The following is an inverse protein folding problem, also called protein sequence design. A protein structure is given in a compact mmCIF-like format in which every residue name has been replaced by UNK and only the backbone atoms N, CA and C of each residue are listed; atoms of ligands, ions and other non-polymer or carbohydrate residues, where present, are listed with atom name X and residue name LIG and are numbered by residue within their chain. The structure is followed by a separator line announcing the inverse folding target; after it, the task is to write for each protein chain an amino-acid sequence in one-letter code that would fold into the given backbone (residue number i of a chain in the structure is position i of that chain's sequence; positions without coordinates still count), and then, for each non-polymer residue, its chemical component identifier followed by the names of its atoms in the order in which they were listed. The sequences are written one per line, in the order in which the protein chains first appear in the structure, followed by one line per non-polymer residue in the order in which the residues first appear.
data_IF_589642437903
#
_entry.id   IF_589642437903
#
_cell.length_a   1.000
_cell.length_b   1.000
_cell.length_c   1.000
_cell.angle_alpha   90.00
_cell.angle_beta   90.00
_cell.angle_gamma   90.00
#
_symmetry.space_group_name_H-M   'P 1'
#
loop_
_entity.id
_entity.type
_entity.pdbx_description
1 polymer ?
#
# COMPACT_ATOMS: atom_id res chain seq x y z
N UNK A 1 4.75 16.46 -36.84
CA UNK A 1 5.83 17.65 -35.93
C UNK A 1 4.91 16.82 -34.06
N UNK A 2 6.10 16.17 -33.88
CA UNK A 2 6.40 15.30 -32.83
C UNK A 2 6.28 16.40 -31.49
N UNK A 3 5.29 15.88 -30.27
CA UNK A 3 6.18 16.61 -28.94
C UNK A 3 4.82 15.25 -28.36
N UNK A 4 5.63 14.16 -28.33
CA UNK A 4 5.98 13.52 -26.79
C UNK A 4 4.79 13.12 -25.67
N UNK A 5 4.75 12.11 -25.66
CA UNK A 5 4.09 11.17 -24.49
C UNK A 5 5.13 11.75 -23.39
N UNK A 6 4.86 11.60 -22.54
CA UNK A 6 4.80 12.11 -21.20
C UNK A 6 4.08 10.84 -20.26
N UNK A 7 5.00 10.25 -20.58
CA UNK A 7 5.31 8.21 -19.54
C UNK A 7 5.79 9.27 -18.43
N UNK A 8 4.89 9.91 -17.36
CA UNK A 8 5.74 9.83 -15.96
C UNK A 8 5.62 8.12 -15.33
N UNK A 9 6.77 7.50 -15.16
CA UNK A 9 6.71 6.58 -14.32
C UNK A 9 5.83 6.99 -13.18
N UNK A 10 4.38 5.66 -13.02
CA UNK A 10 3.68 5.73 -11.92
C UNK A 10 5.11 5.83 -10.25
N UNK A 11 5.09 6.73 -9.41
CA UNK A 11 5.68 6.89 -8.70
C UNK A 11 5.09 6.00 -7.57
N UNK A 12 6.31 4.96 -6.68
CA UNK A 12 5.65 3.79 -5.92
C UNK A 12 5.44 4.67 -4.89
N UNK A 13 3.92 4.41 -4.32
CA UNK A 13 3.12 4.97 -3.46
C UNK A 13 3.76 4.31 -2.49
N UNK A 14 3.81 5.59 -1.05
CA UNK A 14 5.11 4.87 0.19
C UNK A 14 6.62 4.70 0.21
N UNK A 15 7.05 5.26 -1.02
CA UNK A 15 8.62 5.04 -1.19
C UNK A 15 9.59 6.21 -0.17
N UNK A 16 9.19 7.42 0.13
CA UNK A 16 9.43 8.70 0.68
C UNK A 16 8.99 9.62 1.43
N UNK A 17 7.28 9.40 1.22
CA UNK A 17 6.71 10.24 2.47
C UNK A 17 5.29 9.41 2.70
N UNK A 18 4.56 9.38 3.79
CA UNK A 18 3.20 9.01 4.39
C UNK A 18 2.77 9.42 2.65
N UNK A 19 1.78 8.42 2.11
CA UNK A 19 0.68 9.02 1.68
C UNK A 19 -0.91 8.84 1.65
N UNK A 20 -1.62 9.38 0.94
CA UNK A 20 -2.76 8.77 1.14
C UNK A 20 -3.81 8.76 -0.44
N UNK A 21 -4.21 7.27 -0.29
CA UNK A 21 -5.08 6.84 -1.43
C UNK A 21 -6.22 6.74 -1.19
N UNK A 22 -6.99 7.67 -2.05
CA UNK A 22 -8.74 7.31 -2.28
C UNK A 22 -9.29 6.06 -2.65
N UNK A 23 -10.11 5.08 -2.40
CA UNK A 23 -10.73 4.00 -2.77
C UNK A 23 -11.52 4.35 -3.78
N UNK A 24 -11.52 3.73 -5.05
CA UNK A 24 -12.38 3.50 -6.00
C UNK A 24 -12.81 2.39 -5.88
N UNK A 25 -13.69 2.32 -7.36
CA UNK A 25 -14.84 1.20 -7.30
C UNK A 25 -14.36 0.02 -7.44
N UNK A 26 -13.01 0.05 -8.01
CA UNK A 26 -11.68 -0.79 -8.50
C UNK A 26 -11.17 -1.79 -6.87
N UNK A 27 -11.23 -0.92 -6.10
CA UNK A 27 -10.36 -1.67 -4.47
C UNK A 27 -11.75 -1.45 -3.64
N UNK A 28 -13.49 -1.41 -4.02
CA UNK A 28 -13.94 -1.25 -3.12
C UNK A 28 -14.43 -3.01 -2.60
N UNK A 29 -14.73 -3.04 -1.62
CA UNK A 29 -15.06 -4.25 -0.75
C UNK A 29 -13.82 -5.39 -0.63
N UNK A 30 -12.96 -5.15 -1.13
CA UNK A 30 -11.66 -5.70 -0.90
C UNK A 30 -11.10 -5.22 0.14
N UNK A 31 -10.12 -6.70 1.07
CA UNK A 31 -9.91 -6.09 2.60
C UNK A 31 -8.90 -5.36 2.25
N UNK A 32 -8.25 -4.79 3.78
CA UNK A 32 -7.14 -3.26 3.81
C UNK A 32 -6.22 -4.33 3.39
N UNK A 33 -5.59 -5.73 4.06
CA UNK A 33 -4.50 -6.43 4.20
C UNK A 33 -4.39 -6.27 2.27
N UNK A 34 -5.47 -7.16 1.95
CA UNK A 34 -5.26 -7.78 0.13
C UNK A 34 -4.82 -5.94 -0.54
N UNK A 35 -5.38 -5.19 -0.68
CA UNK A 35 -5.07 -3.72 -1.33
C UNK A 35 -4.01 -3.25 -0.31
N UNK A 36 -3.17 -3.75 0.75
CA UNK A 36 -1.61 -3.17 1.08
C UNK A 36 -0.81 -4.23 0.08
N UNK A 37 -1.30 -5.22 0.12
CA UNK A 37 -0.06 -6.35 -0.80
C UNK A 37 -0.09 -5.85 -1.80
N UNK A 38 -0.99 -5.46 -2.95
CA UNK A 38 -1.00 -5.13 -4.53
C UNK A 38 -0.19 -3.35 -4.57
N UNK A 39 -0.68 -2.82 -3.56
CA UNK A 39 -0.27 -1.16 -3.45
C UNK A 39 1.59 -1.12 -3.28
N UNK A 40 1.58 -1.85 -1.89
CA UNK A 40 3.13 -2.00 -1.40
C UNK A 40 4.26 -3.59 -2.01
N UNK A 41 4.23 -3.42 -3.28
CA UNK A 41 4.45 -4.63 -4.27
C UNK A 41 6.17 -4.67 -3.39
N UNK A 42 6.14 -6.27 -3.32
CA UNK A 42 7.34 -6.76 -2.75
C UNK A 42 7.48 -6.97 -1.13
N UNK A 43 7.06 -5.86 -0.37
CA UNK A 43 6.46 -6.23 1.12
C UNK A 43 5.98 -7.31 1.70
N UNK A 44 6.78 -8.31 2.31
CA UNK A 44 6.55 -9.55 3.13
C UNK A 44 5.18 -9.11 3.75
N UNK A 45 4.26 -10.48 4.12
CA UNK A 45 2.74 -10.19 4.62
C UNK A 45 2.89 -9.96 6.00
N UNK A 46 4.19 -10.82 6.52
CA UNK A 46 4.29 -10.60 8.64
C UNK A 46 4.38 -8.48 8.67
N UNK A 47 5.54 -8.23 7.32
CA UNK A 47 5.64 -6.85 7.51
C UNK A 47 4.00 -5.49 7.03
N UNK A 48 3.48 -6.08 6.62
CA UNK A 48 2.23 -5.41 6.25
C UNK A 48 1.12 -5.76 7.45
N UNK A 49 1.07 -7.01 7.99
CA UNK A 49 0.41 -7.04 9.23
C UNK A 49 1.12 -6.12 10.82
N UNK A 50 2.91 -6.09 10.38
CA UNK A 50 3.22 -5.50 11.28
C UNK A 50 2.84 -3.67 11.30
N UNK A 51 2.68 -3.32 10.14
CA UNK A 51 2.35 -1.96 10.15
C UNK A 51 0.74 -1.74 10.37
N UNK A 52 0.21 -2.33 10.00
CA UNK A 52 -1.20 -2.33 10.40
C UNK A 52 -1.24 -2.89 11.84
N UNK A 53 -0.70 -3.21 12.72
CA UNK A 53 -1.27 -3.20 14.45
C UNK A 53 -0.24 -2.24 14.88
N UNK A 54 1.16 -1.24 14.00
CA UNK A 54 1.10 -0.66 14.38
C UNK A 54 0.77 0.71 14.57
N UNK A 55 -0.22 0.87 13.67
CA UNK A 55 -1.01 1.85 13.75
C UNK A 55 -0.52 2.58 12.18
N UNK A 56 0.31 2.44 11.60
CA UNK A 56 0.95 3.01 10.89
C UNK A 56 0.24 3.53 9.44
N UNK A 57 -0.39 2.60 9.19
CA UNK A 57 -1.83 2.42 8.45
C UNK A 57 -2.82 2.92 9.10
N UNK A 58 -3.96 3.70 8.51
CA UNK A 58 -5.06 3.76 9.01
C UNK A 58 -5.86 4.36 8.00
N UNK A 59 -7.31 4.27 8.03
CA UNK A 59 -8.42 4.33 7.19
C UNK A 59 -9.40 5.26 7.54
N UNK A 60 -9.54 6.32 7.29
CA UNK A 60 -10.49 7.51 7.42
C UNK A 60 -9.60 8.74 8.64
N UNK A 61 -8.74 8.48 9.35
CA UNK A 61 -7.77 8.73 10.21
C UNK A 61 -7.92 7.81 11.63
N UNK A 62 -8.63 6.66 11.47
CA UNK A 62 -9.29 5.82 12.59
C UNK A 62 -8.18 4.04 12.43
N UNK A 63 -7.51 3.69 13.64
CA UNK A 63 -6.93 2.65 13.30
C UNK A 63 -8.35 1.50 12.77
N UNK A 64 -7.57 0.72 11.71
CA UNK A 64 -8.39 -0.70 11.24
C UNK A 64 -7.89 -1.75 11.62
N UNK A 65 -8.41 -3.04 11.72
CA UNK A 65 -8.50 -4.13 11.54
C UNK A 65 -7.41 -4.99 10.07
N UNK A 66 -7.07 -5.74 9.86
CA UNK A 66 -6.43 -6.26 8.38
C UNK A 66 -7.68 -6.88 7.88
N UNK A 67 -9.29 -7.32 8.17
CA UNK A 67 -9.80 -7.83 7.83
C UNK A 67 -10.58 -6.42 7.40
N UNK A 68 -10.93 -5.43 7.42
CA UNK A 68 -11.59 -4.46 6.83
C UNK A 68 -11.30 -4.08 5.53
N UNK A 69 -12.82 -4.34 5.25
CA UNK A 69 -13.54 -4.12 4.24
C UNK A 69 -13.46 -2.69 3.79
N UNK A 70 -12.78 -2.78 2.35
CA UNK A 70 -12.56 -0.39 2.04
C UNK A 70 -13.90 -0.77 1.70
N UNK A 71 -14.31 0.81 1.51
CA UNK A 71 -15.37 1.25 1.22
C UNK A 71 -15.24 2.63 -0.38
N UNK A 72 -15.92 2.45 -1.22
CA UNK A 72 -15.79 3.97 -1.87
C UNK A 72 -15.39 4.85 -1.37
N UNK A 73 -14.25 5.75 -1.61
CA UNK A 73 -14.23 7.29 -1.13
C UNK A 73 -13.33 7.27 0.63
N UNK A 74 -13.51 5.64 0.42
CA UNK A 74 -12.34 6.03 1.97
C UNK A 74 -10.83 6.51 1.47
N UNK A 75 -10.12 7.23 2.89
CA UNK A 75 -8.69 7.60 2.56
C UNK A 75 -8.17 6.80 3.41
N UNK A 76 -7.32 5.67 2.89
CA UNK A 76 -6.35 5.49 3.23
C UNK A 76 -4.96 5.93 3.41
N UNK A 77 -4.56 5.75 4.59
CA UNK A 77 -3.14 6.50 4.77
C UNK A 77 -2.09 5.34 4.72
N UNK A 78 -1.20 5.17 3.60
CA UNK A 78 0.25 4.61 3.14
C UNK A 78 1.32 5.12 4.26
N UNK A 79 2.10 4.67 4.88
CA UNK A 79 3.51 4.82 5.42
C UNK A 79 4.55 4.82 4.49
N UNK A 80 5.49 5.88 4.58
CA UNK A 80 7.06 5.19 3.59
C UNK A 80 7.36 4.17 4.21
N UNK A 81 7.36 3.12 3.00
CA UNK A 81 8.09 1.67 3.34
C UNK A 81 9.56 1.84 2.23
N UNK A 82 10.65 1.53 2.54
CA UNK A 82 11.56 1.23 1.62
C UNK A 82 11.44 -0.35 1.58
N UNK A 83 11.47 -1.03 0.72
CA UNK A 83 11.97 -2.22 0.60
C UNK A 83 13.63 -2.13 0.43
N UNK A 84 14.71 -2.33 1.16
CA UNK A 84 15.68 -2.66 0.53
C UNK A 84 15.60 -4.09 -0.19
N UNK A 85 16.88 -3.90 -1.41
CA UNK A 85 16.52 -5.36 -2.20
C UNK A 85 17.09 -6.72 -1.11
N UNK A 86 17.37 -6.51 0.09
CA UNK A 86 17.77 -7.91 0.73
C UNK A 86 16.59 -8.37 1.28
N UNK A 87 15.10 -7.84 1.14
CA UNK A 87 14.29 -8.98 2.05
C UNK A 87 13.85 -9.91 1.29
N UNK A 88 14.07 -10.26 -0.22
CA UNK A 88 13.61 -11.13 -0.99
C UNK A 88 14.71 -12.52 -0.33
N UNK A 89 15.78 -12.21 0.60
CA UNK A 89 16.41 -13.52 1.29
C UNK A 89 15.73 -14.25 1.33
N UNK A 90 14.48 -13.57 2.65
CA UNK A 90 13.75 -14.51 3.64
C UNK A 90 12.08 -15.35 3.06
N UNK A 91 12.08 -15.07 1.93
CA UNK A 91 11.39 -15.69 0.75
C UNK A 91 11.84 -17.03 0.40
N UNK A 92 13.03 -17.06 0.29
CA UNK A 92 13.78 -18.13 -1.19
C UNK A 92 14.03 -19.31 0.22
N UNK A 93 13.91 -19.32 1.95
CA UNK A 93 14.07 -20.09 2.37
C UNK A 93 12.91 -20.56 3.20
N UNK A 94 11.84 -20.78 2.18
CA UNK A 94 10.16 -21.86 3.22
C UNK A 94 10.53 -22.54 2.27
#
# INVERSE_FOLDING_TARGET
MQIEQINQPEKPIGAHAAANVTIDEASEGQRIDNFLAKVLKGVPKSHIYRILRSGEVRVNKGRIDASYKLLIGDIVRVPPIRIAANDKELLENQ
#
